data_IF_074925709882
#
_entry.id   IF_074925709882
#
_cell.length_a   1.000
_cell.length_b   1.000
_cell.length_c   1.000
_cell.angle_alpha   90.00
_cell.angle_beta   90.00
_cell.angle_gamma   90.00
#
_symmetry.space_group_name_H-M   'P 1'
#
loop_
_entity.id
_entity.type
_entity.pdbx_description
1 polymer ?
#
# COMPACT_ATOMS: atom_id res chain seq x y z
N UNK A 1 -11.61 -42.37 17.04
CA UNK A 1 -11.56 -41.86 15.97
C UNK A 1 -10.98 -40.55 15.69
N UNK A 2 -9.69 -40.09 16.31
CA UNK A 2 -9.16 -38.43 16.22
C UNK A 2 -8.67 -38.39 14.65
N UNK A 3 -9.87 -37.90 13.89
CA UNK A 3 -9.44 -37.35 12.45
C UNK A 3 -9.02 -36.07 12.84
N UNK A 4 -7.36 -35.87 12.34
CA UNK A 4 -6.99 -34.72 12.47
C UNK A 4 -7.37 -33.45 12.04
N UNK A 5 -7.96 -32.37 12.79
CA UNK A 5 -7.74 -31.01 12.41
C UNK A 5 -6.81 -30.38 11.90
N UNK A 6 -6.17 -30.75 10.83
CA UNK A 6 -4.68 -30.28 10.35
C UNK A 6 -4.89 -29.21 9.48
N UNK A 7 -5.96 -28.96 9.15
CA UNK A 7 -6.27 -28.20 7.53
C UNK A 7 -6.98 -26.63 7.71
N UNK A 8 -6.34 -26.07 7.33
CA UNK A 8 -6.22 -24.69 7.13
C UNK A 8 -5.63 -23.68 8.74
N UNK A 9 -4.25 -23.69 8.44
CA UNK A 9 -3.53 -22.75 8.49
C UNK A 9 -2.44 -22.31 8.20
N UNK A 10 -2.91 -22.13 6.49
CA UNK A 10 -2.65 -21.60 5.20
C UNK A 10 -2.13 -20.08 5.88
N UNK A 11 -1.43 -19.46 6.69
CA UNK A 11 -0.89 -18.29 7.10
C UNK A 11 -0.80 -18.21 5.23
N UNK A 12 -1.74 -16.92 5.32
CA UNK A 12 -1.17 -15.91 3.88
C UNK A 12 0.12 -15.52 4.07
N UNK A 13 1.43 -16.01 3.76
CA UNK A 13 2.08 -15.37 3.32
C UNK A 13 2.06 -14.03 2.97
N UNK A 14 2.10 -12.91 3.86
CA UNK A 14 2.28 -11.87 3.51
C UNK A 14 3.38 -10.96 2.56
N UNK A 15 2.81 -11.65 0.91
CA UNK A 15 3.63 -11.08 0.21
C UNK A 15 2.70 -9.91 -0.11
N UNK A 16 4.51 -9.04 0.18
CA UNK A 16 4.45 -7.37 0.10
C UNK A 16 4.31 -7.73 -1.23
N UNK A 17 3.49 -7.31 -2.46
CA UNK A 17 3.53 -6.78 -3.64
C UNK A 17 3.62 -5.04 -3.54
N UNK A 18 4.16 -4.22 -4.24
CA UNK A 18 4.40 -3.35 -4.74
C UNK A 18 4.38 -2.35 -6.07
N UNK A 19 3.92 -1.58 -6.01
CA UNK A 19 3.50 -0.92 -7.65
C UNK A 19 5.01 -0.36 -6.85
N UNK A 20 6.09 -0.23 -8.47
CA UNK A 20 7.75 0.05 -8.28
C UNK A 20 7.81 1.32 -9.86
N UNK A 21 8.40 2.16 -9.89
CA UNK A 21 8.51 3.05 -10.72
C UNK A 21 8.19 4.38 -10.46
N UNK A 22 8.06 5.49 -11.76
CA UNK A 22 8.47 7.01 -11.44
C UNK A 22 7.77 7.31 -12.25
N UNK A 23 6.51 8.07 -12.27
CA UNK A 23 6.30 9.52 -13.20
C UNK A 23 5.63 10.64 -12.89
N UNK A 24 5.00 11.21 -13.75
CA UNK A 24 3.91 12.64 -13.79
C UNK A 24 2.61 12.05 -13.63
N UNK A 25 2.02 12.41 -12.57
CA UNK A 25 0.32 12.03 -12.00
C UNK A 25 -0.43 13.40 -13.12
N UNK A 26 -0.42 14.50 -13.49
CA UNK A 26 -0.86 15.53 -14.38
C UNK A 26 -0.71 15.68 -15.39
N UNK A 27 0.17 14.42 -15.89
CA UNK A 27 0.55 14.24 -17.01
C UNK A 27 0.55 13.56 -18.32
N UNK A 28 0.36 12.45 -17.49
CA UNK A 28 -0.07 11.30 -18.41
C UNK A 28 0.99 10.16 -18.80
N UNK A 29 2.27 10.24 -18.23
CA UNK A 29 3.49 9.43 -18.38
C UNK A 29 3.84 8.92 -16.94
N UNK A 30 3.10 7.48 -16.85
CA UNK A 30 3.66 6.58 -15.45
C UNK A 30 4.04 5.36 -15.98
N UNK A 31 5.01 5.20 -15.57
CA UNK A 31 5.27 3.43 -15.60
C UNK A 31 5.19 3.15 -14.10
N UNK A 32 4.48 2.26 -14.13
CA UNK A 32 4.40 1.52 -12.54
C UNK A 32 4.37 0.27 -12.89
N UNK A 33 4.81 -0.78 -12.24
CA UNK A 33 5.01 -2.26 -12.46
C UNK A 33 4.94 -2.54 -10.80
N UNK A 34 3.78 -3.31 -10.94
CA UNK A 34 3.74 -4.14 -9.89
C UNK A 34 4.51 -5.30 -9.91
N UNK A 35 5.60 -5.30 -8.28
CA UNK A 35 6.41 -6.36 -8.10
C UNK A 35 6.44 -7.12 -6.65
N UNK A 36 6.71 -8.10 -6.39
CA UNK A 36 7.14 -8.59 -5.00
C UNK A 36 8.02 -8.10 -4.45
N UNK A 37 8.26 -7.92 -3.40
CA UNK A 37 8.80 -7.14 -2.75
C UNK A 37 9.58 -8.24 -1.81
N UNK A 38 11.16 -8.59 -2.14
CA UNK A 38 11.69 -9.49 -1.22
C UNK A 38 12.61 -8.83 -0.04
N UNK A 39 12.59 -9.94 0.90
CA UNK A 39 13.19 -9.20 2.47
C UNK A 39 12.30 -7.86 2.98
N UNK A 40 11.36 -7.34 2.32
CA UNK A 40 10.52 -6.21 3.06
C UNK A 40 9.13 -6.03 2.93
N UNK A 41 7.99 -5.97 4.15
CA UNK A 41 6.67 -5.99 4.03
C UNK A 41 6.47 -4.28 3.95
N UNK A 42 7.26 -3.66 3.65
CA UNK A 42 6.62 -2.12 3.58
C UNK A 42 6.69 -1.82 1.92
N UNK A 43 5.64 -1.26 1.43
CA UNK A 43 5.81 -0.24 0.24
C UNK A 43 6.02 1.38 0.63
N UNK A 44 6.74 2.01 -0.89
CA UNK A 44 7.33 3.34 -0.69
C UNK A 44 6.41 3.68 -1.43
N UNK A 45 5.82 5.05 -1.49
CA UNK A 45 5.75 6.31 -1.94
C UNK A 45 6.04 7.83 -1.22
N UNK A 46 6.88 8.16 -2.93
CA UNK A 46 7.00 9.81 -2.63
C UNK A 46 6.46 10.76 -3.81
N UNK A 47 5.37 11.52 -3.63
CA UNK A 47 5.10 12.53 -3.98
C UNK A 47 5.83 13.91 -4.17
N UNK A 48 6.37 14.19 -5.27
CA UNK A 48 6.90 15.94 -5.15
C UNK A 48 5.93 17.00 -6.41
N UNK A 49 5.78 17.98 -5.56
CA UNK A 49 5.17 18.92 -6.35
C UNK A 49 6.27 19.93 -7.00
N UNK A 50 5.91 20.50 -7.89
CA UNK A 50 7.05 21.47 -8.88
C UNK A 50 6.22 22.31 -9.62
N UNK A 51 5.60 23.49 -8.99
CA UNK A 51 4.85 24.25 -9.79
C UNK A 51 3.50 23.31 -10.12
N UNK A 52 2.89 23.17 -11.18
CA UNK A 52 2.08 22.52 -11.71
C UNK A 52 2.08 21.09 -12.22
N UNK A 53 2.98 20.99 -11.98
CA UNK A 53 3.73 19.49 -12.14
C UNK A 53 4.52 18.39 -10.94
N UNK A 54 2.84 17.17 -10.57
CA UNK A 54 3.17 16.53 -9.56
C UNK A 54 4.10 15.07 -9.87
N UNK A 55 4.75 15.05 -9.64
CA UNK A 55 6.24 13.56 -9.52
C UNK A 55 5.72 12.84 -8.48
N UNK A 56 5.72 11.37 -9.23
CA UNK A 56 5.15 10.38 -8.07
C UNK A 56 6.38 9.10 -8.21
N UNK A 57 7.62 8.63 -7.23
CA UNK A 57 8.10 7.28 -7.38
C UNK A 57 7.61 6.61 -6.21
N UNK A 58 7.54 5.29 -6.48
CA UNK A 58 7.24 4.57 -6.13
C UNK A 58 8.01 2.95 -5.67
N UNK A 59 8.53 2.72 -4.91
CA UNK A 59 9.48 1.29 -4.12
C UNK A 59 8.91 0.14 -3.54
N UNK A 60 9.90 -0.60 -3.46
CA UNK A 60 9.81 -1.74 -2.24
C UNK A 60 10.54 -1.16 -1.42
N UNK A 61 10.23 -1.22 0.14
CA UNK A 61 11.21 -0.85 1.43
C UNK A 61 11.89 0.35 1.54
N UNK A 62 12.05 1.17 0.44
CA UNK A 62 12.63 2.04 0.68
C UNK A 62 12.91 3.31 2.08
N UNK A 63 14.01 2.54 3.10
CA UNK A 63 13.81 2.92 4.08
C UNK A 63 12.58 3.47 5.09
N UNK A 64 11.62 2.78 4.76
CA UNK A 64 10.37 2.31 5.22
C UNK A 64 10.55 1.59 6.84
N UNK A 65 10.26 2.29 8.23
CA UNK A 65 10.16 1.70 9.02
C UNK A 65 9.24 1.75 9.94
N UNK A 66 7.88 2.40 9.62
CA UNK A 66 6.83 2.99 10.29
C UNK A 66 5.89 3.08 9.08
N UNK A 67 4.68 3.09 9.44
CA UNK A 67 3.51 3.17 8.56
C UNK A 67 2.65 4.63 8.82
N UNK A 68 2.51 5.38 8.05
CA UNK A 68 2.43 6.29 7.58
C UNK A 68 2.78 7.40 6.28
N UNK A 69 2.32 8.87 6.22
CA UNK A 69 2.84 9.52 5.17
C UNK A 69 3.55 10.93 6.52
N UNK A 70 4.79 11.69 6.27
CA UNK A 70 5.18 12.78 6.39
C UNK A 70 5.39 13.74 4.78
N UNK A 71 5.24 14.89 5.60
CA UNK A 71 5.82 16.02 4.19
C UNK A 71 7.18 15.92 4.85
N UNK A 72 7.91 16.16 3.92
CA UNK A 72 9.57 16.12 4.46
C UNK A 72 10.00 17.80 3.74
N UNK A 73 9.17 18.04 3.14
CA UNK A 73 9.11 19.82 2.83
C UNK A 73 7.68 20.00 2.35
N UNK A 74 8.03 21.37 2.01
CA UNK A 74 6.55 22.37 1.42
C UNK A 74 5.69 21.49 0.33
N UNK A 75 6.87 20.86 -0.54
CA UNK A 75 6.49 20.47 -1.48
C UNK A 75 6.70 18.85 -2.04
N UNK A 76 7.09 18.32 -0.58
CA UNK A 76 7.30 16.60 -0.94
C UNK A 76 6.88 15.66 0.22
N UNK A 77 6.05 14.84 -0.30
CA UNK A 77 5.32 13.90 1.01
C UNK A 77 5.88 12.74 0.84
N UNK A 78 6.41 12.03 1.71
CA UNK A 78 6.86 10.93 1.85
C UNK A 78 5.80 9.92 2.44
N UNK A 79 5.35 8.73 1.79
CA UNK A 79 4.50 8.00 2.46
C UNK A 79 4.92 6.24 2.06
N UNK A 80 4.74 5.30 3.53
CA UNK A 80 4.86 3.96 3.71
C UNK A 80 4.16 3.54 4.58
N UNK A 81 3.56 2.59 3.67
CA UNK A 81 2.21 1.00 4.29
C UNK A 81 3.18 -0.34 3.74
N UNK A 82 2.22 -1.04 4.52
CA UNK A 82 2.36 -2.53 4.68
C UNK A 82 1.14 -3.06 3.97
N UNK A 83 1.80 -3.79 3.28
CA UNK A 83 1.04 -5.03 2.65
C UNK A 83 0.42 -4.82 1.33
N UNK A 84 -0.35 -5.81 0.48
CA UNK A 84 -0.19 -5.50 -0.73
C UNK A 84 -1.06 -4.80 -1.69
N UNK A 85 -0.32 -4.01 -2.80
CA UNK A 85 -0.55 -2.79 -3.73
C UNK A 85 -1.09 -1.75 -3.20
N UNK A 86 -0.47 -1.32 -1.47
CA UNK A 86 -1.26 -0.05 -0.57
C UNK A 86 -0.47 0.81 -0.86
N UNK A 87 0.56 0.72 -1.96
CA UNK A 87 1.51 2.47 -2.70
C UNK A 87 0.28 2.28 -3.71
N UNK A 88 -0.73 2.34 -4.06
CA UNK A 88 -1.21 2.45 -5.18
C UNK A 88 -1.99 3.60 -5.27
N UNK A 89 -2.34 4.33 -4.13
CA UNK A 89 -3.17 5.14 -3.83
C UNK A 89 -2.52 6.68 -4.52
N UNK A 90 -3.36 7.13 -5.29
CA UNK A 90 -3.03 8.84 -5.60
C UNK A 90 -3.72 9.40 -4.11
N UNK A 91 -3.33 9.63 -3.23
CA UNK A 91 -4.05 10.53 -2.68
C UNK A 91 -5.65 9.82 -2.33
N UNK A 92 -5.77 8.69 -1.43
CA UNK A 92 -6.61 8.89 -0.38
C UNK A 92 -6.60 7.54 1.13
N UNK A 93 -6.29 8.38 1.52
CA UNK A 93 -6.11 7.57 3.23
C UNK A 93 -8.05 8.22 3.59
N UNK A 94 -8.45 7.05 4.47
CA UNK A 94 -9.82 6.91 4.67
C UNK A 94 -10.93 6.44 3.50
N UNK A 95 -11.19 5.42 3.66
CA UNK A 95 -12.54 4.79 3.31
C UNK A 95 -12.64 3.35 2.83
N UNK A 96 -11.72 1.89 3.47
CA UNK A 96 -11.85 0.72 3.39
C UNK A 96 -12.37 0.28 4.91
N UNK A 97 -12.12 0.98 5.89
CA UNK A 97 -12.59 0.45 7.17
C UNK A 97 -13.93 0.44 7.90
N UNK A 98 -14.93 1.01 6.55
CA UNK A 98 -16.32 1.08 7.00
C UNK A 98 -17.25 -0.42 6.60
N UNK A 99 -16.17 -1.27 5.55
CA UNK A 99 -17.17 -2.35 5.48
C UNK A 99 -17.37 -3.22 6.17
N UNK A 100 -16.54 -3.85 7.14
CA UNK A 100 -15.59 -4.68 7.93
C UNK A 100 -16.58 -4.80 8.88
N UNK A 101 -17.72 -3.85 9.21
CA UNK A 101 -18.11 -3.80 10.62
C UNK A 101 -20.00 -4.75 10.41
N UNK A 102 -20.81 -3.53 9.23
CA UNK A 102 -21.85 -4.31 8.96
C UNK A 102 -22.30 -5.88 8.17
N UNK A 103 -21.30 -6.80 8.48
CA UNK A 103 -21.81 -7.85 8.14
C UNK A 103 -21.65 -8.98 9.62
N UNK A 104 -21.38 -8.26 10.59
CA UNK A 104 -21.63 -8.82 11.94
C UNK A 104 -22.84 -8.41 12.29
N UNK A 105 -23.69 -7.72 12.22
CA UNK A 105 -25.30 -7.02 12.73
C UNK A 105 -25.84 -7.82 11.87
N UNK A 106 -25.56 -8.37 10.58
CA UNK A 106 -26.96 -8.96 10.43
C UNK A 106 -27.16 -10.49 10.73
N UNK A 107 -26.27 -11.68 11.44
CA UNK A 107 -26.31 -12.66 11.81
C UNK A 107 -26.72 -13.21 13.40
N UNK A 108 -27.25 -12.08 13.82
CA UNK A 108 -28.15 -11.50 14.66
C UNK A 108 -29.58 -11.58 14.78
N UNK A 109 -30.06 -12.11 13.77
CA UNK A 109 -31.81 -11.90 13.74
C UNK A 109 -31.45 -14.14 13.43
#
# INVERSE_FOLDING_TARGET
>A
MRVALLLLSILPSVICECYVGAGVVDGGTNVFGKYPCDGTNYCYKLDIWLGSVHTVTKKCGFGCTTTGCRDISTNKRECCCKGKDCNSAAGSTLLVTSLAVAAAVWMRI
#
